data_IF_017112086197
#
_entry.id   IF_017112086197
#
_cell.length_a   1.000
_cell.length_b   1.000
_cell.length_c   1.000
_cell.angle_alpha   90.00
_cell.angle_beta   90.00
_cell.angle_gamma   90.00
#
_symmetry.space_group_name_H-M   'P 1'
#
loop_
_entity.id
_entity.type
_entity.pdbx_description
1 polymer ?
#
# COMPACT_ATOMS: atom_id res chain seq x y z
N UNK A 1 -0.95 0.70 -5.42
CA UNK A 1 -1.05 2.14 -3.76
C UNK A 1 -0.33 0.88 -2.87
N UNK A 2 -0.74 -0.45 -2.36
CA UNK A 2 -0.47 -1.07 -1.35
C UNK A 2 1.02 -1.46 -1.43
N UNK A 3 1.20 -2.05 -2.68
CA UNK A 3 2.86 -2.43 -3.04
C UNK A 3 3.65 -1.24 -3.26
N UNK A 4 3.29 -0.11 -3.31
CA UNK A 4 4.49 1.06 -3.51
C UNK A 4 4.73 1.57 -1.95
N UNK A 5 3.60 1.49 -1.13
CA UNK A 5 4.06 1.70 0.11
C UNK A 5 4.82 0.65 0.61
N UNK A 6 4.42 -0.39 0.33
CA UNK A 6 5.73 -1.58 1.37
C UNK A 6 6.86 -1.06 0.06
N UNK A 7 7.43 -0.56 -0.89
CA UNK A 7 8.98 -0.48 -1.75
C UNK A 7 9.19 0.97 -1.08
N UNK A 8 7.86 2.02 -0.63
CA UNK A 8 8.63 2.99 0.31
C UNK A 8 9.58 2.74 1.20
N UNK A 9 9.38 1.98 2.48
CA UNK A 9 10.05 1.51 3.59
C UNK A 9 11.48 1.73 3.12
N UNK A 10 11.64 3.19 4.10
CA UNK A 10 13.16 3.22 4.03
C UNK A 10 13.73 4.23 3.50
N UNK A 11 12.87 5.00 3.05
CA UNK A 11 13.02 5.94 1.86
C UNK A 11 11.65 6.98 1.41
N UNK A 12 12.27 7.97 0.56
CA UNK A 12 11.27 9.39 0.63
C UNK A 12 9.76 8.53 -0.22
N UNK A 13 8.40 9.29 -0.17
CA UNK A 13 7.68 8.72 -1.09
C UNK A 13 7.56 9.62 -2.22
N UNK A 14 8.69 10.73 -2.85
CA UNK A 14 8.60 11.62 -3.75
C UNK A 14 9.70 10.02 -4.75
N UNK A 15 10.42 9.66 -4.36
CA UNK A 15 11.51 8.37 -5.01
C UNK A 15 10.78 7.57 -5.49
N UNK A 16 9.26 6.79 -4.84
CA UNK A 16 8.70 5.90 -5.23
C UNK A 16 7.57 6.59 -6.20
N UNK A 17 7.22 7.59 -6.00
CA UNK A 17 5.98 8.46 -7.17
C UNK A 17 7.27 8.53 -8.33
N UNK A 18 8.34 8.99 -8.25
CA UNK A 18 9.04 9.26 -9.45
C UNK A 18 9.51 7.63 -10.43
N UNK A 19 9.25 6.41 -9.76
CA UNK A 19 9.59 5.67 -10.47
C UNK A 19 8.48 4.59 -11.14
N UNK A 20 7.33 5.94 -9.90
CA UNK A 20 5.67 4.58 -10.41
C UNK A 20 5.83 3.73 -11.69
N UNK A 21 5.89 4.64 -13.25
CA UNK A 21 5.76 4.24 -13.86
C UNK A 21 6.62 3.00 -14.37
N UNK A 22 7.70 3.30 -14.11
CA UNK A 22 8.77 1.73 -14.26
C UNK A 22 8.52 0.78 -13.52
N UNK A 23 7.38 0.95 -12.03
CA UNK A 23 7.08 0.01 -11.03
C UNK A 23 6.05 -0.55 -12.24
N UNK A 24 5.09 0.74 -12.40
CA UNK A 24 3.58 -0.18 -13.19
C UNK A 24 4.34 -1.28 -14.69
N UNK A 25 5.27 -0.68 -15.59
CA UNK A 25 5.97 -1.70 -16.46
C UNK A 25 6.34 -3.08 -15.66
N UNK A 26 7.16 -2.80 -15.01
CA UNK A 26 8.16 -3.61 -14.32
C UNK A 26 7.19 -4.87 -13.78
N UNK A 27 6.41 -4.47 -13.14
CA UNK A 27 5.49 -5.37 -12.39
C UNK A 27 3.87 -5.72 -13.26
N UNK A 28 4.36 -5.54 -14.54
CA UNK A 28 2.81 -5.85 -15.71
C UNK A 28 1.57 -5.51 -15.39
N UNK A 29 1.82 -4.35 -15.16
CA UNK A 29 0.48 -3.44 -14.85
C UNK A 29 0.20 -3.41 -13.49
N UNK A 30 0.60 -3.91 -12.53
CA UNK A 30 0.25 -4.52 -10.98
C UNK A 30 -0.94 -5.36 -11.02
N UNK A 31 -0.71 -5.94 -12.55
CA UNK A 31 -1.90 -7.78 -12.29
C UNK A 31 -1.10 -8.69 -11.81
N UNK A 32 -2.12 -9.30 -10.59
CA UNK A 32 -1.65 -9.71 -9.37
C UNK A 32 -1.68 -11.45 -9.82
N UNK A 33 -2.26 -11.95 -10.86
CA UNK A 33 -2.17 -13.38 -10.81
C UNK A 33 -0.88 -13.45 -11.86
N UNK A 34 -0.40 -12.55 -12.91
CA UNK A 34 0.98 -12.28 -13.35
C UNK A 34 1.89 -12.26 -12.21
N UNK A 35 2.21 -11.42 -11.50
CA UNK A 35 2.98 -10.99 -10.50
C UNK A 35 2.45 -12.33 -9.44
N UNK A 36 1.79 -13.07 -9.12
CA UNK A 36 2.23 -14.04 -8.25
C UNK A 36 2.43 -15.34 -9.20
N UNK A 37 2.84 -15.45 -10.03
CA UNK A 37 3.50 -16.73 -11.04
C UNK A 37 4.85 -16.09 -11.34
N UNK A 38 5.59 -14.76 -11.03
CA UNK A 38 6.66 -14.57 -11.47
C UNK A 38 7.80 -15.76 -10.69
N UNK A 39 8.34 -16.53 -11.13
CA UNK A 39 9.63 -17.52 -10.99
C UNK A 39 10.65 -16.25 -10.42
N UNK A 40 11.95 -17.36 -9.94
CA UNK A 40 12.56 -16.29 -8.90
C UNK A 40 13.65 -15.97 -9.98
N UNK A 41 14.15 -16.32 -11.18
CA UNK A 41 14.61 -15.97 -12.09
C UNK A 41 14.22 -14.68 -12.60
N UNK A 42 12.74 -14.71 -12.92
CA UNK A 42 12.46 -12.66 -13.21
C UNK A 42 12.21 -12.12 -11.81
N UNK A 43 12.46 -12.32 -10.63
CA UNK A 43 12.73 -11.77 -9.41
C UNK A 43 13.97 -11.12 -9.54
N UNK A 44 15.02 -12.17 -10.23
CA UNK A 44 16.34 -11.74 -10.68
C UNK A 44 16.63 -10.60 -11.48
N UNK A 45 15.72 -10.83 -12.45
CA UNK A 45 15.82 -9.91 -13.79
C UNK A 45 15.57 -8.15 -13.48
N UNK A 46 14.44 -8.54 -12.50
CA UNK A 46 14.12 -7.06 -11.61
C UNK A 46 14.74 -6.59 -11.15
N UNK A 47 15.64 -7.34 -10.07
CA UNK A 47 16.32 -6.80 -9.32
C UNK A 47 17.74 -5.95 -10.55
N UNK A 48 17.70 -6.11 -11.81
CA UNK A 48 19.28 -5.46 -12.18
C UNK A 48 18.13 -4.29 -12.94
N UNK A 49 17.22 -3.64 -12.93
CA UNK A 49 15.98 -2.76 -13.79
C UNK A 49 16.72 -1.53 -12.75
N UNK A 50 16.99 -0.62 -13.16
CA UNK A 50 17.38 0.96 -12.17
C UNK A 50 16.01 1.73 -11.98
N UNK A 51 15.12 1.64 -13.36
CA UNK A 51 13.68 2.22 -12.85
C UNK A 51 13.31 1.94 -11.61
N UNK A 52 13.60 0.65 -10.96
CA UNK A 52 12.61 0.32 -9.47
C UNK A 52 13.37 0.80 -8.02
N UNK A 53 13.38 0.13 -7.22
CA UNK A 53 14.08 0.47 -6.03
C UNK A 53 14.69 -1.40 -6.15
N UNK A 54 16.42 -1.49 -6.14
CA UNK A 54 16.76 -2.32 -6.44
C UNK A 54 17.04 -2.82 -4.94
N UNK A 55 15.98 -3.66 -4.50
CA UNK A 55 15.66 -4.17 -2.88
C UNK A 55 15.47 -5.56 -3.49
N UNK A 56 16.09 -6.98 -2.85
CA UNK A 56 15.47 -8.39 -3.35
C UNK A 56 14.24 -8.39 -1.94
N UNK A 57 14.41 -7.82 -1.05
CA UNK A 57 13.20 -8.53 -0.17
C UNK A 57 12.02 -7.88 -0.59
N UNK A 58 11.73 -6.64 -1.09
CA UNK A 58 10.75 -5.55 -1.21
C UNK A 58 10.15 -6.11 -2.77
N UNK A 59 11.34 -6.87 -4.13
CA UNK A 59 10.86 -7.07 -4.80
C UNK A 59 9.99 -8.65 -4.63
N UNK A 60 10.82 -9.60 -3.74
CA UNK A 60 10.09 -10.97 -3.33
C UNK A 60 8.51 -10.78 -2.77
N UNK A 61 8.59 -9.33 -2.25
CA UNK A 61 7.80 -9.17 -1.47
C UNK A 61 6.46 -8.91 -2.31
N UNK A 62 6.20 -8.28 -3.21
CA UNK A 62 5.18 -7.93 -4.66
C UNK A 62 4.86 -9.24 -5.66
N UNK A 63 5.29 -10.34 -5.45
CA UNK A 63 5.11 -11.75 -5.25
C UNK A 63 4.10 -12.36 -4.59
N UNK A 64 4.99 -12.49 -3.53
CA UNK A 64 4.11 -12.65 -1.80
C UNK A 64 2.96 -12.38 -1.81
N UNK A 65 2.98 -10.64 -1.65
CA UNK A 65 1.69 -10.09 -1.29
C UNK A 65 0.50 -10.33 -2.75
N UNK A 66 1.12 -10.59 -3.93
CA UNK A 66 0.08 -10.93 -4.80
C UNK A 66 -0.60 -12.36 -5.13
N UNK A 67 0.02 -13.34 -4.19
CA UNK A 67 -0.28 -14.44 -4.02
C UNK A 67 -1.63 -14.73 -2.75
N UNK A 68 -1.01 -13.91 -1.95
CA UNK A 68 -1.43 -13.25 -0.39
C UNK A 68 -3.06 -12.38 -0.95
N UNK A 69 -3.03 -11.35 -1.93
CA UNK A 69 -4.25 -10.66 -2.30
C UNK A 69 -5.23 -11.26 -3.09
N UNK A 70 -4.88 -12.56 -3.89
CA UNK A 70 -5.75 -13.34 -4.53
C UNK A 70 -6.33 -14.11 -3.90
N UNK A 71 -5.67 -15.01 -2.79
CA UNK A 71 -6.61 -15.08 -1.80
C UNK A 71 -7.11 -14.59 -1.05
N UNK A 72 -7.41 -13.50 -0.30
CA UNK A 72 -8.07 -12.44 -0.40
C UNK A 72 -9.36 -12.13 -0.79
N UNK A 73 -9.17 -12.14 -2.25
CA UNK A 73 -10.49 -11.92 -3.66
C UNK A 73 -11.28 -12.93 -3.15
N UNK A 74 -10.43 -14.25 -3.01
CA UNK A 74 -11.23 -15.34 -3.16
C UNK A 74 -12.48 -15.92 -1.55
N UNK A 75 -11.80 -14.81 -0.37
CA UNK A 75 -12.51 -15.50 0.47
C UNK A 75 -13.69 -13.82 1.15
N UNK A 76 -13.40 -12.89 0.23
CA UNK A 76 -14.28 -11.53 0.44
C UNK A 76 -14.70 -11.04 -0.76
N UNK A 77 -14.74 -11.95 -2.01
CA UNK A 77 -15.00 -11.53 -3.11
C UNK A 77 -14.00 -10.02 -3.97
N UNK A 78 -13.59 -9.28 -3.05
CA UNK A 78 -12.72 -8.12 -3.54
C UNK A 78 -11.58 -7.77 -2.37
N UNK A 79 -10.42 -7.69 -2.91
CA UNK A 79 -9.60 -7.23 -1.46
C UNK A 79 -10.47 -5.55 -1.61
N UNK A 80 -11.26 -5.01 -2.00
CA UNK A 80 -11.96 -3.61 -1.79
C UNK A 80 -12.77 -3.66 -0.20
N UNK A 81 -13.59 -4.68 -0.93
CA UNK A 81 -14.35 -5.34 0.42
C UNK A 81 -13.76 -5.37 1.51
N UNK A 82 -12.81 -6.46 1.29
CA UNK A 82 -11.75 -6.57 2.06
C UNK A 82 -11.16 -5.73 3.47
N UNK A 83 -10.42 -4.39 2.85
CA UNK A 83 -10.24 -3.45 3.17
C UNK A 83 -10.77 -2.17 3.79
N UNK A 84 -11.62 -2.18 3.25
CA UNK A 84 -12.76 -1.02 3.60
C UNK A 84 -13.37 -1.53 4.81
N UNK A 85 -13.65 -2.80 5.03
CA UNK A 85 -14.37 -3.04 5.96
C UNK A 85 -13.67 -2.75 7.68
N UNK A 86 -12.04 -2.31 7.68
CA UNK A 86 -11.55 -1.82 8.91
C UNK A 86 -11.65 -0.41 9.04
N UNK A 87 -12.66 0.41 8.40
CA UNK A 87 -13.37 1.69 8.42
C UNK A 87 -14.36 1.88 8.28
N UNK A 88 -15.43 0.26 8.61
CA UNK A 88 -16.40 0.31 7.98
C UNK A 88 -17.23 1.27 6.78
N UNK A 89 -16.31 0.77 5.77
CA UNK A 89 -16.88 1.11 4.66
C UNK A 89 -16.85 2.61 4.15
N UNK A 90 -16.80 3.38 4.87
CA UNK A 90 -16.70 4.94 5.07
C UNK A 90 -15.43 5.49 5.20
N UNK A 91 -14.69 6.82 4.44
CA UNK A 91 -13.49 7.33 5.11
C UNK A 91 -13.83 8.04 6.62
N UNK A 92 -12.55 7.56 7.47
CA UNK A 92 -12.10 8.33 8.56
C UNK A 92 -11.72 9.97 8.65
N UNK A 93 -12.90 10.79 8.84
CA UNK A 93 -12.68 12.41 8.36
C UNK A 93 -12.06 12.80 9.67
N UNK A 94 -11.02 13.23 9.56
CA UNK A 94 -9.88 13.88 10.81
C UNK A 94 -10.13 15.20 10.24
N UNK A 95 -9.22 16.21 11.47
CA UNK A 95 -9.41 17.11 11.58
C UNK A 95 -8.25 18.15 12.61
N UNK A 96 -7.13 17.37 12.24
CA UNK A 96 -6.19 18.01 12.05
C UNK A 96 -5.68 19.56 11.60
N UNK A 97 -4.85 20.16 12.45
CA UNK A 97 -4.74 21.72 12.31
C UNK A 97 -3.23 22.18 12.06
N UNK A 98 -2.62 21.03 12.51
CA UNK A 98 -0.98 21.02 11.99
C UNK A 98 -0.16 19.69 11.43
N UNK A 99 0.31 19.40 10.73
CA UNK A 99 1.55 18.30 10.27
C UNK A 99 2.06 17.82 11.77
N UNK A 100 2.74 18.71 12.60
CA UNK A 100 2.33 17.67 13.69
C UNK A 100 1.69 16.82 14.79
N UNK A 101 0.68 17.20 14.36
CA UNK A 101 -0.63 16.60 14.82
C UNK A 101 -0.74 15.24 14.30
N UNK A 102 -0.62 14.94 12.51
CA UNK A 102 -0.78 13.98 11.53
C UNK A 102 0.07 12.81 12.33
N UNK A 103 -0.42 11.51 12.97
CA UNK A 103 0.24 10.55 13.42
C UNK A 103 1.05 9.28 12.07
N UNK A 104 2.36 8.87 12.69
CA UNK A 104 2.47 8.27 11.95
C UNK A 104 2.21 6.42 12.01
N UNK A 105 0.87 6.04 12.61
CA UNK A 105 0.06 4.90 12.68
C UNK A 105 -0.95 5.52 13.92
N UNK A 106 -1.79 4.77 13.46
CA UNK A 106 -3.32 4.45 14.47
C UNK A 106 -3.19 2.95 14.40
N UNK A 107 -4.65 2.90 15.64
CA UNK A 107 -5.12 1.76 16.33
C UNK A 107 -5.84 0.94 14.89
N UNK A 108 -6.43 1.36 13.97
CA UNK A 108 -7.02 0.59 12.80
C UNK A 108 -5.60 0.36 11.99
N UNK A 109 -4.75 1.76 11.79
CA UNK A 109 -3.48 0.68 10.87
C UNK A 109 -2.84 -0.68 11.49
N UNK A 110 -2.54 -0.42 12.82
CA UNK A 110 -2.28 -1.60 13.64
C UNK A 110 -3.00 -2.80 13.36
N UNK A 111 -4.02 -1.97 13.20
CA UNK A 111 -5.02 -3.77 13.18
C UNK A 111 -5.17 -4.41 12.01
N UNK A 112 -5.00 -3.59 11.06
CA UNK A 112 -4.71 -3.58 9.34
C UNK A 112 -3.73 -4.37 9.15
N UNK A 113 -2.14 -3.74 10.12
CA UNK A 113 -0.85 -4.75 9.72
C UNK A 113 -1.12 -6.03 10.50
N UNK A 114 -1.77 -6.12 11.07
CA UNK A 114 -2.13 -7.75 11.78
C UNK A 114 -2.62 -8.36 11.43
N UNK A 115 -3.79 -8.09 10.54
CA UNK A 115 -4.38 -8.98 10.00
C UNK A 115 -3.87 -9.15 8.36
N UNK A 116 -3.37 -8.42 8.04
CA UNK A 116 -2.24 -8.86 6.41
C UNK A 116 -0.87 -9.60 6.93
N UNK A 117 -0.51 -8.92 7.53
CA UNK A 117 0.57 -10.32 8.13
C UNK A 117 -0.10 -11.56 8.34
N UNK A 118 -0.97 -11.64 9.08
CA UNK A 118 -1.65 -13.22 9.12
C UNK A 118 -2.04 -14.02 7.82
N UNK A 119 -2.53 -13.31 6.96
CA UNK A 119 -2.93 -13.29 5.65
C UNK A 119 -1.36 -13.64 4.93
N UNK A 120 -0.15 -13.37 5.29
CA UNK A 120 0.78 -13.71 4.34
C UNK A 120 0.95 -12.71 3.38
N UNK A 121 0.97 -11.21 4.08
CA UNK A 121 1.60 -10.15 3.15
C UNK A 121 2.52 -9.50 4.46
N UNK A 122 3.40 -9.64 3.27
CA UNK A 122 4.76 -8.52 3.84
C UNK A 122 5.02 -7.29 3.45
N UNK A 123 6.07 -6.32 4.02
CA UNK A 123 5.75 -5.25 3.81
C UNK A 123 4.80 -4.19 4.53
N UNK A 124 4.47 -4.84 5.31
CA UNK A 124 3.10 -3.77 5.64
C UNK A 124 2.71 -3.57 7.08
N UNK A 125 3.60 -2.97 7.50
CA UNK A 125 3.67 -2.79 9.08
C UNK A 125 2.92 -1.15 9.23
N UNK A 126 2.43 -0.93 10.68
CA UNK A 126 1.26 -0.26 10.95
C UNK A 126 1.64 1.19 10.17
N UNK A 127 2.70 1.94 10.55
CA UNK A 127 2.96 2.84 9.32
C UNK A 127 2.67 2.97 7.81
N UNK A 128 3.40 1.81 7.03
CA UNK A 128 2.98 1.65 5.48
C UNK A 128 1.68 1.64 5.69
N UNK A 129 0.44 1.05 6.87
CA UNK A 129 -0.82 0.53 6.46
C UNK A 129 -1.34 2.07 7.02
N UNK A 130 -1.16 3.03 7.64
CA UNK A 130 -0.95 4.19 7.64
C UNK A 130 -1.15 5.18 6.51
N UNK A 131 0.38 5.09 5.49
CA UNK A 131 0.52 6.13 4.78
C UNK A 131 -0.58 4.93 3.35
N UNK A 132 -0.97 3.61 3.79
CA UNK A 132 -2.14 3.44 2.59
C UNK A 132 -3.21 4.04 2.43
N UNK A 133 -3.72 3.87 3.75
CA UNK A 133 -5.52 4.29 4.28
C UNK A 133 -4.94 5.90 4.08
N UNK A 134 -4.28 6.56 4.19
CA UNK A 134 -3.74 8.13 4.04
C UNK A 134 -4.23 8.45 2.04
N UNK A 135 -3.27 7.26 1.57
CA UNK A 135 -3.07 7.89 0.12
C UNK A 135 -4.50 6.79 -0.68
N UNK A 136 -5.29 6.51 -0.19
CA UNK A 136 -5.96 5.70 -1.01
C UNK A 136 -7.61 6.23 -0.60
N UNK A 137 -7.55 7.04 0.43
CA UNK A 137 -8.52 7.74 1.05
C UNK A 137 -9.36 7.47 2.35
N UNK A 138 -8.88 5.94 2.77
CA UNK A 138 -9.55 5.29 4.08
C UNK A 138 -9.68 6.55 5.29
N UNK A 139 -8.66 7.42 4.89
CA UNK A 139 -8.99 8.59 6.11
C UNK A 139 -8.34 9.74 5.30
N UNK A 140 -8.84 10.74 5.32
CA UNK A 140 -9.18 12.06 5.16
C UNK A 140 -7.85 12.61 6.60
N UNK A 141 -6.70 12.71 6.11
CA UNK A 141 -5.68 13.48 6.50
C UNK A 141 -5.13 15.07 6.18
N UNK A 142 -5.84 15.37 5.45
CA UNK A 142 -5.81 16.69 4.67
C UNK A 142 -5.86 18.02 6.12
N UNK A 143 -5.01 18.62 6.28
CA UNK A 143 -5.18 20.08 7.66
C UNK A 143 -6.59 20.32 6.81
N UNK A 144 -7.15 21.13 8.13
CA UNK A 144 -8.51 21.98 8.46
C UNK A 144 -8.06 22.84 7.66
N UNK A 145 -7.06 23.65 6.79
CA UNK A 145 -6.67 25.17 6.64
C UNK A 145 -6.18 24.28 4.79
N UNK A 146 -6.43 23.09 4.54
CA UNK A 146 -6.10 22.61 2.72
C UNK A 146 -7.58 22.92 2.39
N UNK A 147 -7.70 23.45 1.03
CA UNK A 147 -8.43 23.27 -0.22
C UNK A 147 -9.46 21.92 -0.08
N UNK A 148 -8.43 21.16 0.06
CA UNK A 148 -9.33 19.61 0.11
C UNK A 148 -9.52 19.00 1.14
N UNK A 149 -9.57 19.61 2.13
CA UNK A 149 -10.34 19.13 3.33
C UNK A 149 -11.95 19.16 3.28
N UNK A 150 -13.00 19.76 2.94
CA UNK A 150 -13.89 19.68 2.66
C UNK A 150 -14.18 18.77 1.55
N UNK A 151 -13.51 18.61 0.39
CA UNK A 151 -13.47 17.87 -0.58
C UNK A 151 -13.69 16.35 -0.57
N UNK A 152 -13.18 15.96 0.28
CA UNK A 152 -12.94 14.51 0.29
C UNK A 152 -13.39 13.73 1.76
N UNK A 153 -14.64 14.77 1.83
CA UNK A 153 -15.62 13.94 2.95
C UNK A 153 -17.08 13.07 2.29
N UNK A 154 -16.68 11.97 1.11
CA UNK A 154 -17.47 11.24 0.11
C UNK A 154 -17.52 9.95 0.57
#
# INVERSE_FOLDING_TARGET
>A
MLLLEGAQAGLNWITILNKRENYRRCFDGFDPHKIAAYSDARIDQLLQDPGIVRNRLKIRSARTNARAFLAVQEEFKSFNDYIWQFVEGAPRQNAWKAMSQVPASTDESKIISRDLKRRGFTFVGSTICYAFMQATGMVNDHLVSCFRYRTMVR
#
